data_IF_864264767513
#
_entry.id   IF_864264767513
#
_cell.length_a   1.000
_cell.length_b   1.000
_cell.length_c   1.000
_cell.angle_alpha   90.00
_cell.angle_beta   90.00
_cell.angle_gamma   90.00
#
_symmetry.space_group_name_H-M   'P 1'
#
loop_
_entity.id
_entity.type
_entity.pdbx_description
1 polymer ?
#
# COMPACT_ATOMS: atom_id res chain seq x y z
N UNK A 1 8.24 -70.33 8.23
CA UNK A 1 8.19 -68.38 7.97
C UNK A 1 8.79 -68.12 7.41
N UNK A 2 9.00 -67.51 6.06
CA UNK A 2 10.46 -68.05 5.15
C UNK A 2 11.07 -66.31 5.68
N UNK A 3 12.05 -66.45 5.47
CA UNK A 3 13.41 -65.80 6.07
C UNK A 3 13.20 -64.27 4.89
N UNK A 4 13.13 -64.68 3.70
CA UNK A 4 12.91 -63.51 2.62
C UNK A 4 12.06 -62.61 3.24
N UNK A 5 10.63 -63.21 3.58
CA UNK A 5 9.68 -62.13 4.42
C UNK A 5 10.16 -61.02 5.32
N UNK A 6 10.72 -61.99 6.40
CA UNK A 6 11.31 -61.42 7.25
C UNK A 6 12.27 -60.06 6.91
N UNK A 7 13.19 -60.33 6.41
CA UNK A 7 13.80 -59.16 5.49
C UNK A 7 13.37 -58.21 4.65
N UNK A 8 12.16 -58.43 3.76
CA UNK A 8 11.45 -57.90 3.30
C UNK A 8 10.43 -56.11 4.27
N UNK A 9 9.85 -56.97 5.73
CA UNK A 9 9.03 -56.58 6.75
C UNK A 9 10.27 -55.75 7.12
N UNK A 10 11.41 -56.02 7.80
CA UNK A 10 12.24 -55.15 8.38
C UNK A 10 12.86 -54.24 7.44
N UNK A 11 13.02 -54.44 6.12
CA UNK A 11 13.39 -53.52 5.04
C UNK A 11 12.10 -51.99 4.68
N UNK A 12 10.89 -52.54 5.12
CA UNK A 12 9.62 -51.68 4.94
C UNK A 12 9.53 -50.78 6.21
N UNK A 13 9.83 -51.26 7.62
CA UNK A 13 10.19 -50.88 8.95
C UNK A 13 11.33 -49.62 8.94
N UNK A 14 12.54 -50.05 8.63
CA UNK A 14 13.31 -49.47 8.30
C UNK A 14 13.54 -47.96 7.58
N UNK A 15 12.67 -48.27 6.22
CA UNK A 15 12.14 -47.12 5.44
C UNK A 15 11.22 -46.18 5.57
N UNK A 16 9.91 -46.89 6.75
CA UNK A 16 9.56 -45.95 7.32
C UNK A 16 9.64 -45.06 8.66
N UNK A 17 11.01 -45.50 9.54
CA UNK A 17 11.58 -45.03 10.53
C UNK A 17 12.12 -43.96 10.31
N UNK A 18 13.09 -43.65 8.96
CA UNK A 18 13.98 -43.09 8.27
C UNK A 18 12.77 -41.69 7.63
N UNK A 19 11.43 -41.98 6.59
CA UNK A 19 10.75 -41.17 6.64
C UNK A 19 10.09 -40.14 7.86
N UNK A 20 10.03 -40.53 9.36
CA UNK A 20 9.82 -39.87 9.92
C UNK A 20 10.50 -38.81 11.04
N UNK A 21 11.86 -38.67 10.53
CA UNK A 21 12.99 -38.31 11.12
C UNK A 21 13.39 -37.04 11.18
N UNK A 22 12.91 -36.72 9.40
CA UNK A 22 13.47 -35.38 8.69
C UNK A 22 12.50 -34.10 8.83
N UNK A 23 11.66 -34.28 9.49
CA UNK A 23 10.74 -32.97 10.32
C UNK A 23 11.27 -32.02 11.30
N UNK A 24 12.29 -32.70 12.11
CA UNK A 24 12.53 -32.42 13.80
C UNK A 24 13.65 -31.18 13.05
N UNK A 25 14.11 -31.10 11.90
CA UNK A 25 15.82 -30.29 11.55
C UNK A 25 15.22 -29.19 10.97
N UNK A 26 14.15 -28.73 10.76
CA UNK A 26 13.06 -27.89 10.57
C UNK A 26 12.69 -27.12 11.39
N UNK A 27 13.80 -26.13 12.32
CA UNK A 27 13.67 -25.13 13.20
C UNK A 27 13.51 -23.99 12.41
N UNK A 28 11.96 -23.65 12.40
CA UNK A 28 11.76 -22.44 11.66
C UNK A 28 12.46 -21.10 12.11
N UNK A 29 12.82 -20.41 11.04
CA UNK A 29 14.04 -19.21 11.51
C UNK A 29 13.04 -18.76 12.72
N UNK A 30 14.12 -18.63 13.81
CA UNK A 30 13.98 -17.12 15.11
C UNK A 30 13.23 -16.09 14.88
N UNK A 31 12.08 -15.93 14.72
CA UNK A 31 11.50 -14.99 14.40
C UNK A 31 10.87 -14.13 15.99
N UNK A 32 11.74 -14.96 16.71
CA UNK A 32 11.58 -13.85 18.06
C UNK A 32 12.64 -13.30 18.43
N UNK A 33 12.53 -12.30 17.54
CA UNK A 33 14.27 -11.01 17.92
C UNK A 33 13.14 -9.46 17.98
N UNK A 34 14.15 -8.71 18.79
CA UNK A 34 13.52 -7.51 19.46
C UNK A 34 13.51 -6.98 17.87
N UNK A 35 12.80 -5.88 17.03
CA UNK A 35 12.69 -5.01 16.37
C UNK A 35 14.22 -3.90 16.67
N UNK A 36 15.02 -3.87 15.98
CA UNK A 36 16.08 -2.90 16.26
C UNK A 36 15.83 -1.42 15.65
N UNK A 37 15.79 -0.60 16.74
CA UNK A 37 15.70 0.99 16.42
C UNK A 37 16.46 1.19 15.57
N UNK A 38 16.13 1.97 13.82
CA UNK A 38 16.77 2.21 13.13
C UNK A 38 15.98 3.67 12.99
N UNK A 39 17.22 4.47 11.99
CA UNK A 39 17.46 6.18 11.88
C UNK A 39 17.19 6.13 10.64
N UNK A 40 16.64 6.92 10.02
CA UNK A 40 16.61 7.37 8.97
C UNK A 40 17.94 8.40 8.27
N UNK A 41 18.70 8.35 7.57
CA UNK A 41 19.57 9.30 7.04
C UNK A 41 18.87 11.19 6.11
N UNK A 42 17.82 10.57 5.99
CA UNK A 42 16.79 11.24 5.00
C UNK A 42 15.91 11.11 5.65
N UNK A 43 14.65 12.01 5.83
CA UNK A 43 12.98 11.45 6.35
C UNK A 43 12.71 11.06 5.18
N UNK A 44 11.51 10.16 5.43
CA UNK A 44 10.83 9.05 4.60
C UNK A 44 9.61 10.19 3.96
N UNK A 45 9.27 9.56 2.66
CA UNK A 45 8.14 10.42 1.79
C UNK A 45 7.31 9.12 2.37
N UNK A 46 6.17 9.70 3.30
CA UNK A 46 4.78 8.66 3.27
C UNK A 46 3.62 8.75 2.58
N UNK A 47 3.45 8.35 1.93
CA UNK A 47 1.95 8.12 1.36
C UNK A 47 1.00 7.15 2.03
N UNK A 48 -0.13 8.09 2.21
CA UNK A 48 -0.92 6.75 2.84
C UNK A 48 -2.55 7.10 2.41
N UNK A 49 -3.26 5.51 2.11
CA UNK A 49 -4.03 4.97 1.45
C UNK A 49 -5.66 5.92 2.14
N UNK A 50 -6.17 5.99 1.20
CA UNK A 50 -7.47 7.19 1.18
C UNK A 50 -8.85 6.40 0.84
N UNK A 51 -9.32 6.47 1.38
CA UNK A 51 -10.46 6.23 1.40
C UNK A 51 -12.14 7.07 1.30
N UNK A 52 -12.57 7.20 0.17
CA UNK A 52 -13.39 7.94 -0.19
C UNK A 52 -14.92 7.75 0.36
N UNK A 53 -15.10 8.20 1.34
CA UNK A 53 -16.94 8.00 1.81
C UNK A 53 -17.85 8.89 1.32
N UNK A 54 -18.88 8.46 0.31
CA UNK A 54 -19.74 9.24 0.32
C UNK A 54 -20.57 9.12 0.49
N UNK A 55 -21.11 8.52 1.69
CA UNK A 55 -21.63 8.34 3.08
C UNK A 55 -21.76 8.57 4.05
N UNK A 56 -22.92 8.86 5.18
CA UNK A 56 -22.43 9.11 6.64
C UNK A 56 -22.81 7.76 7.45
N UNK A 57 -23.08 6.57 6.39
CA UNK A 57 -23.08 5.24 7.19
C UNK A 57 -22.06 4.38 7.70
N UNK A 58 -20.83 5.11 7.30
CA UNK A 58 -19.33 3.90 7.67
C UNK A 58 -19.22 4.04 8.90
N UNK A 59 -18.63 2.82 9.68
CA UNK A 59 -18.46 2.49 10.88
C UNK A 59 -17.42 1.79 10.92
N UNK A 60 -16.76 2.09 11.93
CA UNK A 60 -15.83 1.13 12.93
C UNK A 60 -15.84 -0.10 13.13
N UNK A 61 -15.25 -1.61 12.60
CA UNK A 61 -15.89 -2.57 13.44
C UNK A 61 -15.64 -2.64 15.06
N UNK A 62 -14.57 -2.25 15.53
CA UNK A 62 -14.40 -2.16 17.03
C UNK A 62 -15.10 -0.71 17.51
N UNK A 63 -15.82 -0.05 16.80
CA UNK A 63 -17.00 1.20 17.22
C UNK A 63 -15.60 2.64 17.66
N UNK A 64 -14.61 2.31 16.87
CA UNK A 64 -13.81 4.05 17.27
C UNK A 64 -14.74 5.11 16.36
N UNK A 65 -14.35 6.13 17.23
CA UNK A 65 -14.95 7.11 16.77
C UNK A 65 -14.05 8.66 16.28
N UNK A 66 -13.70 9.12 14.73
CA UNK A 66 -13.11 9.76 14.18
C UNK A 66 -13.12 11.57 14.99
N UNK A 67 -12.43 11.76 15.36
CA UNK A 67 -12.38 13.11 15.97
C UNK A 67 -13.04 14.05 14.96
N UNK A 68 -12.37 14.15 13.64
CA UNK A 68 -13.76 14.91 12.89
C UNK A 68 -15.36 14.71 12.76
N UNK A 69 -15.53 13.27 13.11
CA UNK A 69 -16.88 13.19 13.25
C UNK A 69 -17.75 13.72 14.79
N UNK A 70 -17.04 14.45 16.09
CA UNK A 70 -17.37 14.48 17.08
C UNK A 70 -17.91 16.29 16.97
N UNK A 71 -19.22 16.28 17.29
CA UNK A 71 -19.95 17.51 17.61
C UNK A 71 -19.76 17.61 19.16
N UNK A 72 -19.29 19.13 19.30
CA UNK A 72 -18.94 19.73 20.39
C UNK A 72 -20.14 20.97 20.69
N UNK A 73 -20.49 21.24 21.69
CA UNK A 73 -21.00 22.29 22.64
C UNK A 73 -19.81 23.93 22.15
N UNK A 74 -20.71 24.61 22.70
CA UNK A 74 -20.07 25.93 22.82
C UNK A 74 -19.26 25.98 24.26
N UNK A 75 -19.45 24.62 25.00
CA UNK A 75 -18.59 24.41 26.19
C UNK A 75 -17.48 23.30 26.21
N UNK A 76 -17.49 22.63 24.95
CA UNK A 76 -16.45 21.62 24.99
C UNK A 76 -17.19 20.42 24.85
N UNK A 77 -18.14 20.07 25.17
CA UNK A 77 -19.08 19.05 25.81
C UNK A 77 -19.29 18.00 23.87
N UNK A 78 -19.08 17.02 24.58
CA UNK A 78 -19.81 16.32 23.12
C UNK A 78 -20.79 15.92 23.35
N UNK A 79 -21.93 16.71 22.11
CA UNK A 79 -23.10 16.38 21.74
C UNK A 79 -23.47 15.80 21.14
N UNK A 80 -22.64 15.40 19.67
CA UNK A 80 -23.82 14.25 18.52
C UNK A 80 -22.41 13.70 18.20
N UNK A 81 -22.61 12.31 17.43
CA UNK A 81 -21.21 11.73 16.60
C UNK A 81 -21.80 11.68 15.35
N UNK A 82 -21.23 12.57 14.18
CA UNK A 82 -21.54 12.66 13.01
C UNK A 82 -20.65 11.92 11.98
N UNK A 83 -20.46 11.14 11.53
CA UNK A 83 -19.81 10.79 10.11
C UNK A 83 -19.58 11.50 9.17
N UNK A 84 -18.49 11.37 9.10
CA UNK A 84 -18.27 12.34 7.40
C UNK A 84 -18.10 12.35 5.95
N UNK A 85 -18.64 12.89 5.45
CA UNK A 85 -18.01 12.35 4.15
C UNK A 85 -16.92 13.16 3.22
N UNK A 86 -16.74 12.97 1.99
CA UNK A 86 -15.09 13.24 2.02
C UNK A 86 -14.94 14.63 1.11
N UNK A 87 -16.01 14.42 0.46
CA UNK A 87 -16.36 15.87 0.13
C UNK A 87 -16.95 16.95 0.73
N UNK A 88 -17.22 16.64 2.45
CA UNK A 88 -18.46 17.74 2.96
C UNK A 88 -17.31 18.59 3.41
N UNK A 89 -18.01 19.90 3.48
CA UNK A 89 -16.94 21.67 3.86
C UNK A 89 -16.12 21.02 4.94
N UNK A 90 -14.73 21.95 4.41
CA UNK A 90 -14.16 21.57 6.31
C UNK A 90 -13.03 20.31 6.04
N UNK A 91 -14.19 19.29 5.76
CA UNK A 91 -12.99 17.99 5.75
C UNK A 91 -11.86 17.75 5.36
N UNK A 92 -11.39 17.97 3.78
CA UNK A 92 -10.13 18.14 3.08
C UNK A 92 -9.45 18.56 3.99
N UNK A 93 -9.87 20.08 4.53
CA UNK A 93 -8.59 21.14 5.00
C UNK A 93 -8.12 20.49 6.09
N UNK A 94 -9.10 19.69 7.01
CA UNK A 94 -9.19 19.43 8.40
C UNK A 94 -8.34 18.14 8.28
N UNK A 95 -8.80 17.30 7.36
CA UNK A 95 -7.53 15.89 7.44
C UNK A 95 -6.16 16.49 6.18
N UNK A 96 -6.25 17.38 5.81
CA UNK A 96 -4.65 17.58 5.02
C UNK A 96 -3.90 18.43 6.57
N UNK A 97 -4.59 19.06 7.01
CA UNK A 97 -3.74 19.54 8.77
C UNK A 97 -3.20 18.34 9.48
N UNK A 98 -4.24 17.66 9.91
CA UNK A 98 -3.90 16.08 10.58
C UNK A 98 -2.91 15.18 10.22
N UNK A 99 -3.23 15.17 8.95
CA UNK A 99 -2.01 14.57 8.01
C UNK A 99 -0.56 15.21 7.48
N UNK A 100 -0.76 16.22 7.83
CA UNK A 100 1.01 17.23 7.52
C UNK A 100 1.24 17.02 8.96
N UNK A 101 0.84 17.16 10.13
CA UNK A 101 1.34 16.59 11.55
C UNK A 101 1.74 15.55 11.62
N UNK A 102 1.19 14.29 10.80
CA UNK A 102 1.56 13.00 11.05
C UNK A 102 3.25 13.40 9.57
N UNK A 103 3.43 14.31 9.43
CA UNK A 103 4.50 14.17 8.06
C UNK A 103 4.03 13.28 6.90
N UNK A 104 2.44 13.06 6.62
CA UNK A 104 2.26 12.31 5.31
C UNK A 104 2.38 13.67 4.24
N UNK A 105 3.03 13.34 2.63
CA UNK A 105 3.13 14.02 1.98
C UNK A 105 2.13 13.82 0.82
N UNK A 106 1.71 12.23 1.03
CA UNK A 106 0.53 12.48 0.29
C UNK A 106 -0.85 11.39 0.22
N UNK A 107 -1.71 11.35 -0.21
CA UNK A 107 -2.89 10.42 -0.19
C UNK A 107 -2.79 9.92 -1.33
N UNK A 108 -2.64 8.37 -1.08
CA UNK A 108 -3.49 7.60 -2.24
C UNK A 108 -4.97 7.38 -1.81
N UNK A 109 -5.45 7.60 -3.41
CA UNK A 109 -7.29 7.33 -3.52
C UNK A 109 -7.11 6.57 -5.03
N UNK A 110 -8.25 5.60 -4.76
CA UNK A 110 -8.52 4.77 -6.28
C UNK A 110 -8.68 5.26 -7.14
N UNK A 111 -8.44 5.01 -8.41
CA UNK A 111 -8.88 5.48 -9.72
C UNK A 111 -9.62 4.49 -10.46
N UNK A 112 -10.78 4.01 -10.41
CA UNK A 112 -11.53 3.62 -11.83
C UNK A 112 -12.38 4.39 -12.81
N UNK A 113 -12.36 5.77 -12.83
CA UNK A 113 -12.82 6.69 -13.94
C UNK A 113 -14.31 6.77 -13.30
N UNK A 114 -14.94 6.54 -12.20
CA UNK A 114 -15.96 6.75 -11.75
C UNK A 114 -16.70 8.52 -11.30
N UNK A 115 -17.49 8.82 -11.15
CA UNK A 115 -18.40 9.87 -10.36
C UNK A 115 -17.83 10.28 -9.22
N UNK A 116 -17.20 9.34 -8.31
CA UNK A 116 -16.83 9.14 -6.69
C UNK A 116 -15.46 9.74 -7.21
N UNK A 117 -14.35 9.49 -7.64
CA UNK A 117 -13.58 9.77 -7.59
C UNK A 117 -13.35 11.14 -8.36
N UNK A 118 -14.36 11.40 -9.33
CA UNK A 118 -14.17 12.57 -10.14
C UNK A 118 -14.60 13.71 -8.68
N UNK A 119 -15.26 13.40 -8.32
CA UNK A 119 -15.82 14.61 -7.79
C UNK A 119 -15.49 14.75 -6.27
N UNK A 120 -14.68 13.85 -5.85
CA UNK A 120 -13.40 14.03 -4.96
C UNK A 120 -12.44 15.10 -5.50
N UNK A 121 -11.99 14.81 -6.52
CA UNK A 121 -10.78 15.14 -7.61
C UNK A 121 -11.00 16.87 -7.20
N UNK A 122 -12.50 17.04 -7.69
CA UNK A 122 -12.57 18.14 -7.47
C UNK A 122 -12.92 18.97 -6.67
N UNK A 123 -13.39 18.28 -5.15
CA UNK A 123 -13.52 19.30 -4.32
C UNK A 123 -12.09 19.18 -3.37
N UNK A 124 -10.99 18.55 -4.12
CA UNK A 124 -9.69 18.32 -3.88
C UNK A 124 -8.96 19.80 -4.23
N UNK A 125 -9.64 20.10 -5.45
CA UNK A 125 -8.80 21.09 -6.65
C UNK A 125 -9.40 22.44 -5.94
N UNK A 126 -10.60 22.10 -5.64
CA UNK A 126 -11.36 23.40 -4.92
C UNK A 126 -10.77 23.98 -3.48
N UNK A 127 -10.31 23.02 -2.16
CA UNK A 127 -9.69 23.23 -1.16
C UNK A 127 -8.72 22.85 -0.56
N UNK A 128 -7.88 22.62 -1.76
CA UNK A 128 -5.94 22.34 -1.62
C UNK A 128 -6.07 23.75 -1.61
N UNK A 129 -4.53 23.95 -0.96
CA UNK A 129 -4.49 25.20 -1.02
C UNK A 129 -2.49 24.49 -0.62
N UNK A 130 -1.56 25.53 -1.39
CA UNK A 130 0.17 25.07 -1.04
C UNK A 130 0.39 24.97 0.19
N UNK A 131 0.11 25.50 1.64
CA UNK A 131 -0.10 25.69 2.76
C UNK A 131 -0.72 24.04 3.06
N UNK A 132 -1.35 23.41 2.28
CA UNK A 132 -1.93 22.36 3.13
C UNK A 132 -0.79 20.88 3.04
N UNK A 133 0.23 21.31 2.22
CA UNK A 133 1.21 20.81 2.37
C UNK A 133 1.23 18.71 1.83
N UNK A 134 -0.44 18.49 1.58
CA UNK A 134 -0.41 16.72 1.19
C UNK A 134 -0.99 17.47 -0.06
N UNK A 135 -0.23 15.80 -0.85
CA UNK A 135 -0.72 15.63 -2.05
C UNK A 135 -1.91 15.10 -2.82
N UNK A 136 -2.09 14.62 -3.90
CA UNK A 136 -2.79 13.10 -4.29
C UNK A 136 -1.96 12.13 -4.78
N UNK A 137 -2.17 11.29 -4.99
CA UNK A 137 -1.89 9.83 -5.92
C UNK A 137 -2.90 9.00 -6.34
N UNK A 138 -2.90 8.96 -7.19
CA UNK A 138 -4.09 7.85 -7.83
C UNK A 138 -3.35 6.21 -8.01
N UNK A 139 -4.08 5.88 -7.38
CA UNK A 139 -4.50 3.65 -7.64
C UNK A 139 -5.17 3.78 -8.95
N UNK A 140 -4.50 3.80 -10.09
CA UNK A 140 -4.86 3.92 -11.15
C UNK A 140 -5.45 2.02 -11.49
N UNK A 141 -6.27 1.55 -11.88
CA UNK A 141 -7.00 0.35 -11.97
C UNK A 141 -6.80 0.07 -13.30
N UNK A 142 -6.62 -0.89 -14.00
CA UNK A 142 -6.62 -1.16 -15.77
C UNK A 142 -7.59 -2.04 -15.77
N UNK A 143 -8.43 -2.23 -14.94
CA UNK A 143 -9.51 -3.26 -15.42
C UNK A 143 -11.05 -2.43 -15.48
N UNK A 144 -10.74 -1.55 -15.22
CA UNK A 144 -11.98 -0.39 -15.50
C UNK A 144 -12.07 0.50 -17.07
N UNK A 145 -10.67 -0.43 -17.84
CA UNK A 145 -11.18 -0.35 -19.49
C UNK A 145 -11.42 -1.64 -20.26
N UNK A 146 -11.91 -2.44 -19.26
CA UNK A 146 -12.04 -3.88 -19.82
C UNK A 146 -11.01 -4.61 -20.46
N UNK A 147 -9.86 -4.12 -20.11
CA UNK A 147 -8.52 -4.76 -21.00
C UNK A 147 -8.42 -6.18 -20.90
N UNK A 148 -8.91 -6.75 -22.12
CA UNK A 148 -8.89 -8.24 -22.63
C UNK A 148 -7.30 -8.33 -23.16
N UNK A 149 -6.92 -7.52 -23.99
CA UNK A 149 -5.50 -8.12 -24.60
C UNK A 149 -4.85 -6.62 -24.79
N UNK A 150 -3.45 -6.17 -24.07
CA UNK A 150 -3.22 -5.20 -24.15
C UNK A 150 -1.73 -5.45 -25.14
N UNK A 151 -2.18 -5.65 -26.64
CA UNK A 151 -1.65 -5.61 -27.75
C UNK A 151 -1.27 -4.12 -27.91
N UNK A 152 0.21 -4.18 -28.02
CA UNK A 152 0.80 -2.91 -28.65
C UNK A 152 -0.17 -2.40 -30.10
N UNK A 153 -0.17 -1.01 -29.93
CA UNK A 153 -1.11 -0.32 -30.93
C UNK A 153 -2.21 -1.22 -30.89
N UNK A 154 -2.85 -2.23 -29.82
CA UNK A 154 -4.18 -2.07 -30.32
C UNK A 154 -5.11 -1.39 -29.55
N UNK A 155 -6.31 -1.66 -29.79
CA UNK A 155 -7.81 -0.64 -29.31
C UNK A 155 -7.40 -0.17 -27.95
N UNK A 156 -7.15 -1.08 -27.01
CA UNK A 156 -7.14 -0.99 -25.67
C UNK A 156 -5.84 -0.36 -25.08
N UNK A 157 -4.89 -0.57 -25.86
CA UNK A 157 -3.68 0.20 -25.52
C UNK A 157 -4.00 1.82 -25.66
N UNK A 158 -4.18 2.06 -27.08
CA UNK A 158 -4.35 3.86 -27.42
C UNK A 158 -5.65 3.83 -26.49
N UNK A 159 -6.61 3.06 -26.11
CA UNK A 159 -7.37 3.56 -24.76
C UNK A 159 -6.82 4.32 -23.26
N UNK A 160 -5.78 3.35 -23.22
CA UNK A 160 -4.91 3.61 -21.66
C UNK A 160 -4.20 4.42 -22.03
N UNK A 161 -3.39 4.74 -23.29
CA UNK A 161 -3.00 5.86 -23.68
C UNK A 161 -3.83 6.97 -23.81
N UNK A 162 -4.83 7.56 -24.49
CA UNK A 162 -5.72 8.56 -24.83
C UNK A 162 -6.26 9.04 -23.01
N UNK A 163 -6.48 8.16 -22.37
CA UNK A 163 -6.64 8.36 -21.02
C UNK A 163 -6.17 8.88 -20.01
N UNK A 164 -4.86 8.09 -20.22
CA UNK A 164 -3.08 8.88 -19.58
C UNK A 164 -3.20 10.30 -19.81
N UNK A 165 -3.18 10.99 -21.00
CA UNK A 165 -3.13 12.25 -21.94
C UNK A 165 -4.31 12.88 -21.24
N UNK A 166 -5.60 12.48 -20.90
CA UNK A 166 -6.43 13.33 -20.38
C UNK A 166 -6.20 13.31 -18.47
N UNK A 167 -5.96 12.65 -17.89
CA UNK A 167 -5.12 12.45 -16.83
C UNK A 167 -3.96 13.53 -16.46
N UNK A 168 -3.52 13.21 -17.49
CA UNK A 168 -2.40 14.49 -17.34
C UNK A 168 -3.45 15.93 -17.13
N UNK A 169 -3.71 16.19 -18.21
CA UNK A 169 -4.17 17.82 -18.07
C UNK A 169 -5.53 17.76 -16.81
N UNK A 170 -5.86 17.00 -16.31
CA UNK A 170 -6.80 17.19 -14.99
C UNK A 170 -5.88 16.95 -13.84
N UNK A 171 -5.25 16.34 -13.53
CA UNK A 171 -4.26 15.67 -12.48
C UNK A 171 -3.20 15.88 -12.47
N UNK A 172 -2.44 15.06 -13.21
CA UNK A 172 -0.98 14.97 -13.22
C UNK A 172 0.12 16.38 -13.45
N UNK A 173 -0.66 17.21 -14.23
CA UNK A 173 -0.11 18.56 -14.26
C UNK A 173 -0.38 19.97 -13.00
N UNK A 174 -1.32 19.40 -12.38
CA UNK A 174 -1.70 20.01 -11.06
C UNK A 174 -0.77 20.06 -9.96
N UNK A 175 -0.12 21.03 -9.14
CA UNK A 175 0.51 21.62 -7.93
C UNK A 175 0.21 20.70 -7.39
N UNK A 176 -0.91 20.63 -6.78
CA UNK A 176 -1.37 19.51 -5.79
C UNK A 176 -1.28 17.52 -6.52
N UNK A 177 -0.66 17.26 -7.21
CA UNK A 177 -0.43 16.34 -7.32
C UNK A 177 0.79 15.67 -7.05
N UNK A 178 1.13 14.43 -6.68
CA UNK A 178 2.54 13.97 -6.06
C UNK A 178 3.21 13.74 -7.11
N UNK A 179 4.60 14.20 -7.07
CA UNK A 179 6.06 13.89 -7.93
C UNK A 179 6.99 14.08 -7.05
N UNK A 180 7.76 12.64 -7.33
CA UNK A 180 9.01 13.09 -6.84
C UNK A 180 9.98 13.96 -6.64
N UNK A 181 11.10 13.99 -6.60
CA UNK A 181 12.02 15.03 -6.62
C UNK A 181 12.55 14.95 -7.38
N UNK A 182 12.54 14.39 -8.58
CA UNK A 182 12.87 14.47 -10.31
C UNK A 182 11.94 14.50 -10.83
N UNK A 183 11.25 15.28 -10.41
CA UNK A 183 9.93 15.22 -11.04
C UNK A 183 8.70 14.67 -11.94
N UNK A 184 9.22 13.40 -11.61
CA UNK A 184 8.21 12.35 -12.31
C UNK A 184 7.08 11.92 -11.50
N UNK A 185 5.65 12.11 -12.15
CA UNK A 185 4.44 11.72 -11.37
C UNK A 185 4.70 10.41 -11.01
N UNK A 186 4.07 10.31 -9.62
CA UNK A 186 3.89 8.66 -8.96
C UNK A 186 2.65 8.31 -9.66
N UNK A 187 2.37 7.49 -9.78
CA UNK A 187 1.19 6.51 -9.95
C UNK A 187 1.09 5.18 -9.55
N UNK A 188 0.30 4.47 -8.61
CA UNK A 188 0.15 3.29 -8.08
C UNK A 188 -0.71 2.06 -9.07
N UNK A 189 -0.66 1.48 -9.54
CA UNK A 189 -1.06 0.55 -10.66
C UNK A 189 -1.87 -0.96 -9.98
N UNK A 190 -2.76 -1.10 -10.16
CA UNK A 190 -3.50 -2.10 -9.58
C UNK A 190 -4.34 -3.28 -11.31
N UNK A 191 -4.61 -3.97 -10.86
CA UNK A 191 -5.33 -4.84 -11.78
C UNK A 191 -4.61 -5.65 -12.78
N UNK A 192 -2.85 -5.83 -12.89
CA UNK A 192 -2.07 -6.11 -13.58
C UNK A 192 -1.59 -8.07 -13.57
N UNK A 193 -2.88 -8.59 -12.76
CA UNK A 193 -2.93 -10.24 -12.38
C UNK A 193 -2.71 -10.78 -14.06
N UNK A 194 -3.02 -10.41 -15.02
CA UNK A 194 -3.07 -11.24 -16.31
C UNK A 194 -2.17 -11.70 -17.00
N UNK A 195 -1.91 -12.87 -16.65
CA UNK A 195 -0.41 -13.28 -16.93
C UNK A 195 -0.22 -13.58 -19.05
N UNK A 196 -1.72 -12.81 -19.53
CA UNK A 196 -2.05 -13.41 -20.91
C UNK A 196 -1.47 -11.80 -21.63
N UNK A 197 -1.08 -10.70 -20.46
CA UNK A 197 -1.11 -9.81 -21.31
C UNK A 197 0.87 -9.43 -21.24
N UNK A 198 1.06 -9.00 -22.23
CA UNK A 198 2.80 -8.71 -22.64
C UNK A 198 2.85 -7.16 -21.72
N UNK A 199 3.49 -7.40 -20.57
CA UNK A 199 3.38 -5.93 -19.41
C UNK A 199 4.76 -5.35 -20.23
N UNK A 200 5.51 -5.94 -20.73
CA UNK A 200 7.02 -5.25 -21.05
C UNK A 200 6.49 -4.95 -22.22
N UNK A 201 6.21 -5.47 -23.08
CA UNK A 201 5.59 -4.36 -24.25
C UNK A 201 4.81 -3.53 -24.45
N UNK A 202 3.60 -3.65 -23.37
CA UNK A 202 2.48 -2.69 -23.08
C UNK A 202 3.53 -1.86 -22.38
N UNK A 203 4.48 -1.58 -21.86
CA UNK A 203 4.87 -0.44 -20.61
C UNK A 203 5.73 0.52 -21.86
N UNK A 204 6.76 -0.49 -22.60
CA UNK A 204 7.75 -0.06 -22.94
C UNK A 204 7.11 1.18 -24.48
N UNK A 205 6.20 0.31 -24.65
CA UNK A 205 5.28 1.59 -25.92
C UNK A 205 4.64 2.74 -25.60
N UNK A 206 3.83 2.40 -23.88
CA UNK A 206 3.29 3.53 -22.95
C UNK A 206 4.39 4.42 -23.14
N UNK A 207 5.62 3.93 -22.41
CA UNK A 207 6.39 5.08 -22.12
C UNK A 207 6.79 6.20 -23.43
N UNK A 208 6.79 5.38 -24.64
CA UNK A 208 7.16 6.09 -26.18
C UNK A 208 6.64 6.55 -26.28
N UNK A 209 4.66 6.65 -26.14
CA UNK A 209 3.87 7.00 -26.96
C UNK A 209 4.05 8.42 -25.70
N UNK A 210 3.99 8.39 -24.62
CA UNK A 210 3.61 9.70 -23.22
C UNK A 210 4.96 10.47 -23.41
N UNK A 211 6.16 9.92 -23.60
CA UNK A 211 7.60 10.60 -24.32
C UNK A 211 7.07 11.81 -25.74
N UNK A 212 5.91 10.74 -26.75
CA UNK A 212 5.77 11.84 -28.16
C UNK A 212 4.89 13.43 -27.59
N UNK A 213 3.75 12.33 -26.54
CA UNK A 213 3.13 13.41 -26.60
C UNK A 213 3.70 14.43 -25.49
N UNK A 214 4.37 14.68 -24.33
CA UNK A 214 4.94 15.51 -23.82
C UNK A 214 5.80 16.58 -24.26
N UNK A 215 6.92 15.90 -25.44
CA UNK A 215 7.19 16.89 -26.45
C UNK A 215 6.02 17.69 -27.52
N UNK A 216 5.04 16.84 -27.85
CA UNK A 216 3.73 17.89 -28.39
C UNK A 216 2.96 18.81 -27.91
N UNK A 217 2.82 18.57 -26.42
CA UNK A 217 2.46 19.21 -25.59
C UNK A 217 2.94 20.28 -25.12
N UNK A 218 4.30 20.77 -25.63
CA UNK A 218 5.61 21.66 -25.10
C UNK A 218 5.96 21.22 -23.21
N UNK A 219 5.39 20.03 -22.77
CA UNK A 219 5.32 19.96 -21.68
C UNK A 219 6.72 19.33 -21.22
N UNK A 220 7.04 19.46 -19.52
CA UNK A 220 9.00 19.03 -19.48
C UNK A 220 8.37 17.35 -19.61
N UNK A 221 9.89 16.87 -20.46
CA UNK A 221 9.64 14.90 -20.05
C UNK A 221 9.48 14.56 -18.83
N UNK A 222 10.01 14.78 -18.18
CA UNK A 222 9.82 13.96 -16.46
C UNK A 222 8.49 14.31 -16.32
N UNK A 223 7.41 14.77 -16.48
CA UNK A 223 6.19 15.18 -15.89
C UNK A 223 5.22 14.18 -16.87
N UNK A 224 5.74 13.56 -17.89
CA UNK A 224 5.09 12.06 -17.95
C UNK A 224 5.83 10.83 -18.26
N UNK A 225 7.01 10.80 -17.33
CA UNK A 225 7.81 10.51 -17.44
C UNK A 225 7.56 9.44 -15.70
N UNK A 226 6.00 8.53 -16.12
CA UNK A 226 5.58 8.12 -14.46
C UNK A 226 6.58 7.19 -14.02
N UNK A 227 6.69 7.27 -12.39
CA UNK A 227 7.12 6.27 -11.53
C UNK A 227 6.04 5.22 -11.36
N UNK A 228 6.02 4.14 -11.97
CA UNK A 228 4.76 3.48 -11.41
C UNK A 228 5.05 2.32 -10.51
N UNK A 229 3.80 2.24 -9.47
CA UNK A 229 4.53 1.69 -7.85
C UNK A 229 3.25 0.53 -8.26
N UNK A 230 3.68 -1.08 -8.28
CA UNK A 230 2.71 -2.04 -8.16
C UNK A 230 1.97 -2.41 -6.96
N UNK A 231 0.76 -2.49 -6.52
CA UNK A 231 -0.11 -3.08 -5.49
C UNK A 231 -0.29 -4.64 -5.79
N UNK A 232 0.39 -5.11 -4.98
CA UNK A 232 0.69 -6.45 -4.40
C UNK A 232 -0.32 -7.16 -3.58
N UNK A 233 -1.45 -7.57 -4.03
CA UNK A 233 -2.27 -8.03 -2.27
C UNK A 233 -2.01 -9.67 -1.58
N UNK A 234 -1.00 -10.31 -2.35
CA UNK A 234 -1.38 -11.90 -2.10
C UNK A 234 -0.16 -12.57 -1.56
N UNK A 235 0.74 -11.82 -1.72
CA UNK A 235 1.99 -12.59 -0.95
C UNK A 235 2.91 -11.79 0.23
N UNK A 236 3.55 -12.67 1.33
CA UNK A 236 4.15 -12.53 2.04
C UNK A 236 5.73 -12.99 1.36
N UNK A 237 6.05 -13.79 0.56
CA UNK A 237 6.87 -13.94 -0.50
C UNK A 237 6.76 -12.91 -1.76
N UNK A 238 7.90 -12.79 -1.84
CA UNK A 238 7.99 -12.16 -3.48
C UNK A 238 7.97 -13.33 -4.37
N UNK A 239 7.53 -12.84 -5.62
CA UNK A 239 7.25 -13.69 -7.04
C UNK A 239 8.41 -14.26 -7.32
N UNK A 240 8.52 -15.31 -7.35
CA UNK A 240 9.44 -16.30 -7.58
C UNK A 240 10.03 -16.44 -8.91
N UNK A 241 9.24 -16.37 -9.90
CA UNK A 241 9.37 -16.63 -11.32
C UNK A 241 9.44 -15.03 -12.03
N UNK A 242 10.27 -15.50 -13.19
CA UNK A 242 10.45 -13.79 -14.04
C UNK A 242 9.64 -13.51 -14.51
N UNK A 243 8.61 -13.64 -14.93
CA UNK A 243 7.16 -13.65 -15.35
C UNK A 243 6.41 -12.70 -14.68
N UNK A 244 6.39 -12.53 -13.49
CA UNK A 244 5.71 -11.21 -12.32
C UNK A 244 6.12 -10.17 -13.21
N UNK A 245 4.84 -9.47 -12.93
CA UNK A 245 4.31 -8.22 -13.65
C UNK A 245 5.03 -6.99 -12.99
N UNK A 246 5.31 -7.68 -11.61
CA UNK A 246 6.16 -6.62 -10.36
C UNK A 246 7.49 -5.96 -10.91
N UNK A 247 8.36 -6.70 -12.25
CA UNK A 247 9.54 -6.84 -12.15
C UNK A 247 9.74 -5.25 -13.63
N UNK A 248 8.62 -5.09 -14.41
CA UNK A 248 8.82 -3.89 -15.01
C UNK A 248 8.40 -2.49 -14.40
N UNK A 249 7.84 -2.70 -13.38
CA UNK A 249 7.37 -1.27 -12.54
C UNK A 249 8.93 -1.03 -12.15
N UNK A 250 8.53 0.54 -11.62
CA UNK A 250 9.57 1.47 -11.04
C UNK A 250 9.87 0.70 -9.65
N UNK A 251 8.47 0.62 -8.56
CA UNK A 251 8.64 -0.16 -7.35
C UNK A 251 7.60 -1.00 -7.13
N UNK A 252 7.38 -1.46 -5.76
CA UNK A 252 6.20 -2.11 -5.92
C UNK A 252 6.27 -2.59 -3.92
N UNK A 253 4.70 -2.45 -3.43
CA UNK A 253 4.69 -2.56 -2.37
C UNK A 253 3.68 -3.74 -1.68
N UNK A 254 3.32 -4.12 -1.00
CA UNK A 254 2.27 -5.47 -0.55
C UNK A 254 1.67 -5.18 0.68
N UNK A 255 0.54 -4.85 0.16
CA UNK A 255 -0.48 -5.28 1.46
C UNK A 255 -0.99 -6.83 1.57
N UNK A 256 -0.29 -6.43 2.69
CA UNK A 256 -0.41 -7.88 4.34
C UNK A 256 -1.53 -8.10 4.47
N UNK A 257 -2.57 -8.16 3.46
CA UNK A 257 -3.73 -7.93 4.14
C UNK A 257 -4.14 -9.59 5.00
N UNK A 258 -3.55 -10.52 4.15
CA UNK A 258 -3.76 -11.83 5.06
C UNK A 258 -2.42 -12.87 5.49
N UNK A 259 -2.45 -13.04 6.45
CA UNK A 259 -2.00 -14.35 7.14
C UNK A 259 -2.54 -15.28 7.39
N UNK A 260 -3.70 -15.77 6.25
CA UNK A 260 -4.26 -17.18 6.52
C UNK A 260 -4.24 -18.08 6.81
N UNK A 261 -2.64 -18.09 7.27
CA UNK A 261 -2.48 -19.46 7.56
C UNK A 261 -1.86 -19.84 9.05
N UNK A 262 -1.43 -18.71 9.24
CA UNK A 262 0.01 -18.69 10.85
C UNK A 262 -0.56 -18.20 11.77
N UNK A 263 -1.40 -18.22 12.63
CA UNK A 263 -2.06 -18.08 13.83
C UNK A 263 -1.04 -17.53 14.94
N UNK A 264 -0.05 -18.78 14.85
CA UNK A 264 1.03 -19.31 16.06
C UNK A 264 2.12 -18.19 15.25
N UNK A 265 2.51 -17.52 14.37
CA UNK A 265 3.54 -16.19 13.80
C UNK A 265 2.84 -14.89 14.26
N UNK A 266 2.16 -14.71 15.03
CA UNK A 266 1.44 -13.03 15.16
C UNK A 266 2.36 -12.67 16.57
N UNK A 267 2.57 -13.57 17.26
CA UNK A 267 3.82 -13.39 18.11
C UNK A 267 4.81 -12.91 17.68
N UNK A 268 5.36 -13.39 16.49
CA UNK A 268 6.62 -12.75 15.94
C UNK A 268 6.20 -11.70 14.61
N UNK A 269 4.94 -11.26 14.37
CA UNK A 269 4.65 -10.63 13.01
C UNK A 269 5.41 -9.64 12.32
N UNK A 270 6.40 -8.77 13.42
CA UNK A 270 7.40 -7.91 13.11
C UNK A 270 8.47 -8.42 12.35
N UNK A 271 9.35 -9.18 13.17
CA UNK A 271 10.31 -10.54 13.06
C UNK A 271 10.08 -11.10 11.34
N UNK A 272 9.10 -11.33 11.28
CA UNK A 272 8.46 -12.48 10.14
C UNK A 272 8.08 -11.36 9.19
N UNK A 273 7.78 -9.75 9.30
CA UNK A 273 7.65 -8.68 7.92
C UNK A 273 8.69 -8.78 7.67
N UNK A 274 9.93 -8.36 8.98
CA UNK A 274 10.85 -7.87 8.32
C UNK A 274 11.60 -8.69 7.17
N UNK A 275 12.03 -10.30 7.56
CA UNK A 275 12.50 -10.84 6.78
C UNK A 275 11.48 -11.20 5.56
N UNK A 276 10.58 -10.68 5.61
CA UNK A 276 9.85 -11.38 4.00
C UNK A 276 9.87 -9.81 3.23
N UNK A 277 10.13 -8.97 3.70
CA UNK A 277 10.18 -7.22 3.07
C UNK A 277 12.11 -7.24 2.62
N UNK A 278 12.78 -8.22 3.24
CA UNK A 278 14.09 -8.07 2.76
C UNK A 278 14.34 -8.84 1.92
N UNK A 279 13.44 -10.29 1.68
CA UNK A 279 13.37 -11.20 0.58
C UNK A 279 12.56 -10.35 -0.45
N UNK A 280 11.69 -9.43 -0.19
CA UNK A 280 11.13 -8.80 -1.24
C UNK A 280 12.17 -7.75 -2.28
N UNK A 281 12.93 -6.80 -1.14
CA UNK A 281 13.81 -6.18 -1.30
C UNK A 281 15.01 -6.84 -2.74
N UNK A 282 15.55 -8.20 -2.22
CA UNK A 282 16.46 -8.50 -3.26
C UNK A 282 16.42 -9.29 -4.20
N UNK A 283 14.62 -9.55 -4.69
CA UNK A 283 14.36 -9.94 -6.06
C UNK A 283 13.79 -8.30 -6.67
N UNK A 284 13.30 -7.09 -5.60
CA UNK A 284 13.16 -5.93 -6.29
C UNK A 284 14.77 -5.82 -7.28
N UNK A 285 15.54 -5.87 -6.35
CA UNK A 285 17.15 -5.44 -6.72
C UNK A 285 17.42 -6.19 -7.95
N UNK A 286 17.08 -7.48 -7.95
CA UNK A 286 17.18 -8.71 -9.00
C UNK A 286 16.91 -7.91 -10.46
N UNK A 287 15.66 -7.70 -10.43
CA UNK A 287 14.78 -6.91 -11.34
C UNK A 287 15.11 -5.30 -11.84
N UNK A 288 15.99 -4.57 -10.70
CA UNK A 288 16.53 -3.06 -11.33
C UNK A 288 15.49 -2.71 -10.44
N UNK A 289 14.34 -2.79 -9.94
CA UNK A 289 13.40 -1.87 -9.19
C UNK A 289 13.71 -1.70 -7.74
N UNK A 290 12.40 -1.27 -7.26
CA UNK A 290 12.56 -1.60 -6.14
C UNK A 290 11.05 -1.87 -4.78
N UNK A 291 11.16 -2.22 -3.70
CA UNK A 291 10.18 -2.40 -3.02
C UNK A 291 9.95 -1.44 -1.83
N UNK A 292 8.57 -1.07 -1.54
CA UNK A 292 8.09 -0.27 -0.64
C UNK A 292 7.34 -0.51 0.31
N UNK A 293 7.84 -0.53 1.68
CA UNK A 293 7.75 -0.65 2.94
C UNK A 293 5.96 -0.32 3.03
N UNK A 294 5.03 -1.34 3.69
CA UNK A 294 3.24 -0.59 3.89
C UNK A 294 3.17 -0.85 5.17
N UNK A 295 2.55 -0.07 5.87
CA UNK A 295 2.53 -0.13 7.35
C UNK A 295 1.04 0.05 7.71
N UNK A 296 0.72 -0.35 9.18
CA UNK A 296 -0.33 0.24 9.54
C UNK A 296 0.15 0.03 10.86
N UNK A 297 -1.70 1.28 11.32
CA UNK A 297 -1.45 1.05 12.70
C UNK A 297 -2.33 -0.26 13.53
N UNK A 298 -3.63 -0.71 12.91
CA UNK A 298 -3.92 -1.91 13.40
C UNK A 298 -4.68 -2.17 11.79
N UNK A 299 -5.08 -3.92 12.26
CA UNK A 299 -5.81 -4.33 11.46
C UNK A 299 -7.04 -5.33 11.60
N UNK A 300 -8.38 -5.86 11.54
CA UNK A 300 -9.04 -6.46 11.50
C UNK A 300 -9.15 -7.33 10.64
N UNK A 301 -10.06 -8.73 10.52
CA UNK A 301 -10.66 -9.26 9.41
C UNK A 301 -11.84 -8.77 9.04
N UNK A 302 -12.14 -8.47 7.77
CA UNK A 302 -13.11 -7.97 7.24
C UNK A 302 -14.48 -8.87 7.73
N UNK A 303 -15.19 -7.63 8.27
CA UNK A 303 -16.80 -8.68 8.86
C UNK A 303 -16.23 -9.18 10.34
N UNK A 304 -15.28 -8.98 10.78
CA UNK A 304 -15.03 -9.40 12.55
C UNK A 304 -14.76 -8.68 13.48
N UNK A 305 -14.74 -8.63 14.92
CA UNK A 305 -13.76 -7.99 15.58
C UNK A 305 -12.07 -8.51 15.68
N UNK A 306 -12.05 -9.81 15.10
CA UNK A 306 -10.41 -10.25 15.46
C UNK A 306 -9.72 -9.56 14.28
N UNK A 307 -8.49 -9.16 15.76
CA UNK A 307 -7.66 -8.46 15.24
C UNK A 307 -6.39 -9.15 14.96
N UNK A 308 -6.10 -9.07 13.49
CA UNK A 308 -4.24 -9.82 13.34
C UNK A 308 -3.27 -8.78 13.72
N UNK A 309 -3.31 -7.50 13.62
CA UNK A 309 -2.64 -6.45 14.41
C UNK A 309 -2.88 -5.32 15.37
N UNK A 310 -2.55 -5.83 16.34
CA UNK A 310 -3.04 -4.95 17.55
C UNK A 310 -2.90 -3.54 17.46
N UNK A 311 -3.62 -2.76 17.82
CA UNK A 311 -3.41 -1.52 18.28
C UNK A 311 -2.00 -1.26 19.55
N UNK A 312 -1.19 -0.72 19.11
CA UNK A 312 -0.73 -0.87 20.09
C UNK A 312 0.68 0.46 20.03
N UNK A 313 1.63 1.51 20.53
CA UNK A 313 2.13 2.23 20.68
C UNK A 313 3.61 1.56 20.44
N UNK A 314 3.97 0.57 20.68
CA UNK A 314 4.98 -0.12 20.90
C UNK A 314 4.97 -0.95 19.50
N UNK A 315 3.89 -1.58 19.22
CA UNK A 315 3.58 -2.44 17.74
C UNK A 315 3.86 -1.97 16.75
N UNK A 316 3.30 -0.54 16.83
CA UNK A 316 3.56 0.44 15.30
C UNK A 316 4.46 1.22 15.39
N UNK A 317 5.52 1.68 16.43
CA UNK A 317 6.52 1.92 16.51
C UNK A 317 7.76 0.62 16.23
N UNK A 318 7.63 -0.54 16.35
CA UNK A 318 8.30 -1.68 15.86
C UNK A 318 8.08 -1.39 14.20
N UNK A 319 6.45 -1.47 13.60
CA UNK A 319 6.55 -1.73 12.13
C UNK A 319 7.22 -0.62 11.95
N UNK A 320 7.51 0.81 12.27
CA UNK A 320 8.23 1.55 11.35
C UNK A 320 9.34 1.35 11.39
N UNK A 321 9.96 0.59 12.66
CA UNK A 321 11.54 -0.09 12.66
C UNK A 321 11.51 -0.30 11.38
N UNK A 322 10.98 -1.69 11.28
CA UNK A 322 10.85 -2.02 10.19
C UNK A 322 10.30 -1.55 8.41
N UNK A 323 9.82 -0.56 8.43
CA UNK A 323 9.68 -0.24 7.22
C UNK A 323 11.16 0.96 7.31
N UNK A 324 11.59 1.61 7.86
CA UNK A 324 12.86 2.17 8.09
C UNK A 324 14.18 1.23 7.47
N UNK A 325 14.35 0.10 8.10
CA UNK A 325 15.15 -1.56 7.32
C UNK A 325 15.09 -1.49 5.78
N UNK A 326 13.78 -1.42 5.84
CA UNK A 326 13.72 -2.15 4.37
C UNK A 326 12.78 -0.81 3.00
N UNK A 327 12.99 -0.02 3.44
CA UNK A 327 12.96 1.31 2.67
C UNK A 327 14.11 1.58 1.64
N UNK A 328 13.65 1.62 -0.07
CA UNK A 328 14.18 1.43 -0.70
C UNK A 328 14.46 2.69 -1.08
N UNK A 329 14.89 3.46 -2.80
CA UNK A 329 15.93 4.01 -3.20
C UNK A 329 14.91 5.44 -3.01
N UNK A 330 13.87 5.40 -4.00
CA UNK A 330 12.97 6.60 -3.86
C UNK A 330 12.67 7.28 -2.38
N UNK A 331 12.81 6.17 -0.93
CA UNK A 331 12.46 7.12 -0.05
C UNK A 331 10.98 6.82 0.17
N UNK A 332 10.11 5.89 0.27
CA UNK A 332 8.89 5.98 0.20
C UNK A 332 8.29 5.03 1.09
N UNK A 333 7.66 5.19 2.16
CA UNK A 333 6.58 4.19 2.77
C UNK A 333 5.15 4.34 2.85
N UNK A 334 4.58 3.27 2.36
CA UNK A 334 3.13 3.54 2.48
C UNK A 334 2.51 3.54 4.24
N UNK A 335 1.19 3.97 4.15
CA UNK A 335 0.94 3.47 5.23
C UNK A 335 -0.62 3.49 4.87
N UNK A 336 -0.99 2.07 5.14
CA UNK A 336 -2.71 1.59 5.29
C UNK A 336 -3.36 1.16 6.45
N UNK A 337 -4.34 2.24 6.64
CA UNK A 337 -4.83 3.37 5.91
C UNK A 337 -4.57 4.64 6.65
N UNK A 338 -4.65 5.92 5.68
CA UNK A 338 -5.27 6.93 6.43
C UNK A 338 -6.70 7.02 7.40
N UNK A 339 -7.48 6.60 7.19
CA UNK A 339 -9.20 6.61 7.32
C UNK A 339 -9.98 5.56 7.26
N UNK A 340 -9.39 3.90 6.49
CA UNK A 340 -9.91 2.65 6.94
C UNK A 340 -10.61 2.52 8.29
N UNK A 341 -11.93 2.78 8.44
CA UNK A 341 -12.34 2.22 9.61
C UNK A 341 -13.25 0.63 9.44
N UNK A 342 -13.36 0.29 8.28
CA UNK A 342 -14.02 -0.78 8.10
C UNK A 342 -12.97 -1.86 8.16
N UNK A 343 -11.60 -1.72 8.13
CA UNK A 343 -10.95 -2.70 9.07
C UNK A 343 -9.86 -1.90 10.18
N UNK A 344 -10.31 -0.77 10.46
CA UNK A 344 -9.88 -0.51 11.46
C UNK A 344 -8.26 0.16 11.54
N UNK A 345 -7.84 0.15 10.36
CA UNK A 345 -6.60 0.75 10.15
C UNK A 345 -6.20 1.93 9.66
N UNK A 346 -7.11 2.92 10.27
CA UNK A 346 -7.02 4.41 10.42
C UNK A 346 -6.13 4.60 11.17
N UNK A 347 -4.81 5.77 10.31
CA UNK A 347 -4.12 6.45 11.28
C UNK A 347 -4.94 7.73 11.70
N UNK A 348 -6.06 8.40 10.65
CA UNK A 348 -6.52 9.41 11.59
C UNK A 348 -7.15 9.25 12.67
N UNK A 349 -6.83 10.63 13.22
CA UNK A 349 -6.91 10.45 14.85
C UNK A 349 -8.77 10.22 15.60
N UNK A 350 -8.65 9.24 16.40
CA UNK A 350 -10.15 9.51 16.95
C UNK A 350 -9.86 8.72 18.20
N UNK A 351 -11.14 8.63 18.98
CA UNK A 351 -11.36 8.09 19.78
C UNK A 351 -11.15 6.28 20.02
N UNK A 352 -10.42 5.88 21.02
CA UNK A 352 -9.54 5.87 22.55
C UNK A 352 -8.77 6.85 21.91
N UNK A 353 -7.51 6.71 20.70
CA UNK A 353 -6.42 7.37 20.74
C UNK A 353 -5.60 8.47 20.48
N UNK A 354 -6.56 9.42 20.06
CA UNK A 354 -6.37 10.45 19.67
C UNK A 354 -5.53 10.84 18.47
N UNK A 355 -4.34 11.64 18.53
CA UNK A 355 -3.20 12.26 17.52
C UNK A 355 -1.61 10.85 18.11
N UNK A 356 -2.20 10.21 18.76
CA UNK A 356 -1.03 9.41 19.30
C UNK A 356 0.30 8.45 18.01
N UNK A 357 -0.83 8.11 17.22
CA UNK A 357 0.05 7.71 15.67
C UNK A 357 0.10 8.52 14.94
N UNK A 358 -0.68 9.75 14.70
CA UNK A 358 0.30 10.94 14.23
C UNK A 358 1.86 11.25 14.54
N UNK A 359 1.77 11.35 15.83
CA UNK A 359 3.13 11.73 16.80
C UNK A 359 4.12 10.81 16.56
N UNK A 360 3.69 9.25 16.54
CA UNK A 360 4.72 8.28 16.32
C UNK A 360 5.14 8.34 14.73
N UNK A 361 4.57 8.21 13.89
CA UNK A 361 4.39 8.45 12.39
C UNK A 361 5.38 10.07 11.92
N UNK A 362 4.69 10.71 12.82
CA UNK A 362 6.12 11.98 12.31
C UNK A 362 7.54 11.40 13.24
N UNK A 363 7.47 11.19 14.41
CA UNK A 363 8.36 11.00 14.64
C UNK A 363 9.65 10.10 14.35
N UNK A 364 8.73 9.15 13.57
CA UNK A 364 9.80 7.74 13.06
C UNK A 364 9.85 7.65 12.01
N UNK A 365 9.19 7.86 10.76
CA UNK A 365 9.77 8.97 9.71
C UNK A 365 9.96 9.49 8.91
N UNK A 366 10.27 10.51 9.96
CA UNK A 366 10.40 12.72 9.34
C UNK A 366 11.65 12.34 10.64
#
# INVERSE_FOLDING_TARGET
MDMKKIILLFSAAVLTAVSCGKDDDYLPPDWNYPIPQTNLETPAIVGAVYNIYTTTDWKSVQGYVPELSIVYDEQGAVTDTVPYTATQDGIITAQCALAKKAGIDFFLIPWNDDAVETNFVNAWDFYWTADSGVKLVIKYNFSHLHVSSLELGGADFEAVVADFKTLYANLFSKDWYYHLPSGRPVVVVSGMADEKIDWEGFLTGFREAMTTYASEAGAPASSLDFFFIGENTTNWAAPQTNESTAKWLDANYVLNWYPTTYYERWACFYPFTDMAWQNWREYAKGWGNEFIPCIYPEAVYSGTKDRYIERNEKNYTDFCNVAKRNIGSSGIVMVNSWNDYSHDSALEPARPWGETYLDITRKELK
#
